data_IF_553661211112
#
_entry.id   IF_553661211112
#
_cell.length_a   1.000
_cell.length_b   1.000
_cell.length_c   1.000
_cell.angle_alpha   90.00
_cell.angle_beta   90.00
_cell.angle_gamma   90.00
#
_symmetry.space_group_name_H-M   'P 1'
#
loop_
_entity.id
_entity.type
_entity.pdbx_description
1 polymer ?
#
# COMPACT_ATOMS: atom_id res chain seq x y z
N UNK A 1 27.89 -9.83 27.04
CA UNK A 1 27.09 -9.53 26.83
C UNK A 1 26.43 -9.67 25.40
N UNK A 2 27.63 -10.39 24.75
CA UNK A 2 27.16 -11.33 22.84
C UNK A 2 26.52 -12.32 22.89
N UNK A 3 25.92 -12.77 24.52
CA UNK A 3 25.33 -14.14 23.79
C UNK A 3 23.74 -14.28 23.71
N UNK A 4 23.56 -12.92 24.26
CA UNK A 4 21.94 -13.02 23.86
C UNK A 4 21.21 -12.36 22.69
N UNK A 5 22.57 -11.49 21.72
CA UNK A 5 22.00 -11.20 20.65
C UNK A 5 21.49 -11.72 19.80
N UNK A 6 22.75 -13.15 19.77
CA UNK A 6 22.63 -14.43 18.92
C UNK A 6 21.50 -14.98 19.05
N UNK A 7 20.65 -15.35 20.01
CA UNK A 7 19.88 -16.35 20.08
C UNK A 7 18.65 -15.66 19.43
N UNK A 8 18.49 -14.42 19.93
CA UNK A 8 17.29 -13.73 19.33
C UNK A 8 17.24 -13.42 18.11
N UNK A 9 18.62 -13.36 17.21
CA UNK A 9 18.44 -13.46 15.46
C UNK A 9 18.43 -14.89 14.83
N UNK A 10 18.51 -15.97 15.52
CA UNK A 10 17.93 -16.91 14.63
C UNK A 10 16.75 -17.71 15.60
N UNK A 11 15.50 -17.07 15.88
CA UNK A 11 14.62 -17.75 16.46
C UNK A 11 13.67 -17.68 15.49
N UNK A 12 12.81 -18.73 15.04
CA UNK A 12 12.20 -19.17 13.84
C UNK A 12 10.65 -18.16 13.96
N UNK A 13 10.47 -17.47 12.80
CA UNK A 13 8.72 -16.42 13.13
C UNK A 13 8.37 -17.65 12.21
N UNK A 14 7.19 -17.34 12.71
CA UNK A 14 5.24 -17.46 12.23
C UNK A 14 4.52 -16.36 11.28
N UNK A 15 5.02 -16.68 10.30
CA UNK A 15 4.38 -15.30 9.15
C UNK A 15 3.20 -16.00 9.16
N UNK A 16 2.02 -15.03 9.13
CA UNK A 16 0.95 -14.96 8.37
C UNK A 16 0.34 -14.27 7.92
N UNK A 17 0.59 -14.80 6.10
CA UNK A 17 0.00 -14.02 5.01
C UNK A 17 -1.34 -14.76 4.18
N UNK A 18 -2.37 -14.42 4.66
CA UNK A 18 -3.86 -15.19 3.81
C UNK A 18 -3.72 -14.69 2.74
N UNK A 19 -3.65 -13.73 1.81
CA UNK A 19 -2.95 -13.31 0.70
C UNK A 19 -1.62 -13.11 1.01
N UNK A 20 -0.77 -13.63 -0.29
CA UNK A 20 0.48 -13.93 -0.34
C UNK A 20 0.99 -14.54 -1.74
N UNK A 21 1.57 -14.14 -2.23
CA UNK A 21 2.44 -14.70 -4.06
C UNK A 21 2.45 -13.69 -4.92
N UNK A 22 3.26 -13.96 -5.80
CA UNK A 22 3.85 -13.14 -6.88
C UNK A 22 2.71 -12.83 -8.06
N UNK A 23 1.95 -11.84 -8.66
CA UNK A 23 1.43 -11.81 -9.75
C UNK A 23 0.08 -11.91 -9.11
N UNK A 24 -0.68 -11.96 -8.26
CA UNK A 24 -2.15 -11.95 -7.48
C UNK A 24 -2.51 -10.78 -6.60
N UNK A 25 -1.69 -9.29 -6.93
CA UNK A 25 -2.60 -7.96 -6.77
C UNK A 25 -1.47 -7.35 -5.52
N UNK A 26 -1.72 -6.50 -5.33
CA UNK A 26 -0.95 -5.31 -4.63
C UNK A 26 -0.47 -6.33 -3.08
N UNK A 27 -1.52 -6.48 -2.45
CA UNK A 27 -1.92 -7.35 -0.74
C UNK A 27 -1.09 -8.42 -1.00
N UNK A 28 -0.93 -9.34 -2.28
CA UNK A 28 -0.90 -10.61 -1.98
C UNK A 28 0.86 -10.21 -2.39
N UNK A 29 1.36 -9.10 -3.32
CA UNK A 29 2.99 -8.84 -3.06
C UNK A 29 3.29 -8.80 -1.98
N UNK A 30 2.61 -7.82 -0.62
CA UNK A 30 3.18 -7.26 0.21
C UNK A 30 3.40 -9.06 1.52
N UNK A 31 2.46 -9.55 0.91
CA UNK A 31 2.85 -10.85 2.01
C UNK A 31 3.89 -11.72 1.05
N UNK A 32 3.81 -11.95 -0.08
CA UNK A 32 4.88 -12.19 -0.89
C UNK A 32 6.51 -11.47 -0.56
N UNK A 33 6.82 -10.56 -0.71
CA UNK A 33 7.69 -9.74 0.22
C UNK A 33 7.84 -9.61 1.57
N UNK A 34 7.17 -9.80 2.31
CA UNK A 34 7.40 -10.20 3.87
C UNK A 34 8.21 -11.60 4.07
N UNK A 35 7.24 -12.74 3.53
CA UNK A 35 7.90 -14.21 3.47
C UNK A 35 9.53 -14.35 3.01
N UNK A 36 9.37 -13.74 1.98
CA UNK A 36 10.51 -13.88 0.74
C UNK A 36 11.88 -13.18 2.05
N UNK A 37 11.42 -11.62 2.14
CA UNK A 37 12.41 -11.15 2.92
C UNK A 37 12.60 -11.66 4.29
N UNK A 38 11.89 -12.67 4.96
CA UNK A 38 12.11 -12.77 6.19
C UNK A 38 12.29 -14.16 6.19
N UNK A 39 12.35 -15.17 5.13
CA UNK A 39 12.56 -16.33 5.12
C UNK A 39 14.31 -16.10 4.73
N UNK A 40 14.36 -15.20 3.71
CA UNK A 40 16.11 -14.52 3.59
C UNK A 40 17.13 -14.17 5.03
N UNK A 41 16.21 -13.76 6.09
CA UNK A 41 17.45 -13.29 7.38
C UNK A 41 16.99 -14.42 8.52
N UNK A 42 16.30 -15.79 8.85
CA UNK A 42 16.15 -16.48 9.46
C UNK A 42 14.89 -16.98 9.29
N UNK A 43 14.99 -18.24 9.91
CA UNK A 43 13.65 -19.46 9.95
C UNK A 43 12.56 -18.85 9.68
N UNK A 44 11.96 -19.20 8.85
CA UNK A 44 10.25 -18.37 8.51
C UNK A 44 9.48 -20.14 8.24
N UNK A 45 8.04 -20.09 9.22
CA UNK A 45 7.10 -20.34 8.23
C UNK A 45 6.08 -19.87 8.08
N UNK A 46 5.13 -19.27 6.67
CA UNK A 46 4.49 -18.86 6.11
C UNK A 46 3.38 -19.66 6.59
N UNK A 47 1.96 -18.87 6.92
CA UNK A 47 1.00 -20.17 6.57
C UNK A 47 -0.22 -18.88 5.94
N UNK A 48 -0.45 -19.66 4.88
CA UNK A 48 -1.29 -18.71 3.71
C UNK A 48 -2.82 -19.74 3.87
N UNK A 49 -3.71 -19.17 2.91
CA UNK A 49 -4.66 -19.84 1.77
C UNK A 49 -4.05 -20.60 0.63
N UNK A 50 -4.97 -22.00 0.62
CA UNK A 50 -4.45 -22.91 -0.50
C UNK A 50 -4.24 -21.96 -1.69
N UNK A 51 -5.34 -20.92 -2.20
CA UNK A 51 -5.32 -20.15 -3.27
C UNK A 51 -4.36 -19.79 -3.76
N UNK A 52 -3.42 -19.66 -2.96
CA UNK A 52 -2.43 -18.87 -2.55
C UNK A 52 -0.96 -19.83 -3.66
N UNK A 53 -0.83 -21.50 -3.21
CA UNK A 53 -0.57 -22.03 -3.54
C UNK A 53 0.19 -22.22 -4.83
N UNK A 54 -0.35 -22.42 -6.21
CA UNK A 54 0.22 -22.27 -7.38
C UNK A 54 1.15 -21.41 -7.51
N UNK A 55 0.78 -20.04 -7.05
CA UNK A 55 1.52 -18.80 -7.55
C UNK A 55 2.36 -19.01 -6.63
N UNK A 56 2.92 -19.68 -5.50
CA UNK A 56 3.87 -19.77 -4.43
C UNK A 56 4.91 -20.75 -4.91
N UNK A 57 4.11 -21.88 -5.65
CA UNK A 57 5.28 -22.92 -5.55
C UNK A 57 5.82 -22.72 -6.80
N UNK A 58 5.26 -21.97 -8.21
CA UNK A 58 5.53 -21.25 -9.20
C UNK A 58 6.40 -20.53 -8.89
N UNK A 59 7.33 -19.90 -8.17
CA UNK A 59 7.61 -18.58 -7.83
C UNK A 59 9.26 -19.22 -8.27
N UNK A 60 10.23 -17.96 -9.09
CA UNK A 60 11.13 -18.83 -9.02
C UNK A 60 12.10 -17.68 -7.88
N UNK A 61 12.03 -16.73 -7.59
CA UNK A 61 12.26 -15.84 -6.21
C UNK A 61 11.60 -17.31 -4.58
N UNK A 62 11.09 -18.13 -4.73
CA UNK A 62 10.50 -19.03 -3.53
C UNK A 62 11.82 -19.40 -2.79
N UNK A 63 11.87 -18.83 -1.37
CA UNK A 63 12.40 -19.17 -0.45
C UNK A 63 13.04 -20.83 -0.28
N UNK A 64 14.01 -21.68 -0.38
CA UNK A 64 14.16 -22.84 -0.53
C UNK A 64 14.19 -23.82 1.24
N UNK A 65 13.51 -25.12 1.02
CA UNK A 65 13.66 -25.07 2.96
C UNK A 65 15.13 -25.63 3.37
N UNK A 66 15.85 -25.15 2.52
CA UNK A 66 17.33 -25.23 3.84
C UNK A 66 18.10 -24.25 4.33
N UNK A 67 17.19 -23.00 3.88
CA UNK A 67 17.04 -22.20 4.40
C UNK A 67 16.12 -21.97 5.91
N UNK A 68 15.51 -23.02 6.29
CA UNK A 68 14.48 -23.23 7.28
C UNK A 68 12.80 -22.66 6.60
N UNK A 69 13.18 -21.87 5.38
CA UNK A 69 11.95 -21.61 5.08
C UNK A 69 10.66 -22.91 4.97
N UNK A 70 9.38 -23.04 5.51
CA UNK A 70 8.21 -23.80 5.40
C UNK A 70 7.24 -22.89 4.65
N UNK A 71 6.12 -23.77 4.34
CA UNK A 71 4.81 -23.01 4.24
C UNK A 71 3.54 -24.28 4.44
N UNK A 72 2.60 -23.98 5.05
CA UNK A 72 1.42 -23.96 5.59
C UNK A 72 0.48 -23.39 4.91
N UNK A 73 -0.32 -24.54 4.40
CA UNK A 73 -1.32 -24.43 3.52
C UNK A 73 -2.51 -24.35 4.27
N UNK A 74 -3.47 -23.56 4.54
CA UNK A 74 -4.59 -23.25 4.64
C UNK A 74 -5.91 -23.71 3.48
N UNK A 75 -6.33 -24.62 3.83
CA UNK A 75 -7.71 -24.99 2.77
C UNK A 75 -9.42 -24.65 3.74
N UNK A 76 -9.92 -23.54 3.24
CA UNK A 76 -11.37 -23.60 3.54
C UNK A 76 -11.92 -23.20 2.45
N UNK A 77 -11.56 -23.49 1.33
CA UNK A 77 -12.55 -23.32 -0.21
C UNK A 77 -13.72 -24.40 0.40
N UNK A 78 -13.71 -25.26 0.85
CA UNK A 78 -15.29 -25.82 0.92
C UNK A 78 -16.31 -25.10 1.86
N UNK A 79 -16.08 -23.77 2.27
CA UNK A 79 -16.70 -22.90 2.64
C UNK A 79 -16.40 -21.69 2.17
N UNK A 80 -15.19 -20.97 1.65
CA UNK A 80 -15.43 -20.06 0.75
C UNK A 80 -15.83 -20.15 -0.80
N UNK A 81 -15.48 -20.79 -1.38
CA UNK A 81 -16.39 -20.96 -2.84
C UNK A 81 -17.34 -21.38 -2.90
N UNK A 82 -18.52 -22.01 -2.06
CA UNK A 82 -20.35 -21.87 -1.89
C UNK A 82 -20.10 -20.26 -1.40
N UNK A 83 -20.09 -19.97 -0.60
CA UNK A 83 -20.05 -18.03 0.04
C UNK A 83 -19.76 -17.30 -1.23
N UNK A 84 -18.68 -17.41 -1.93
CA UNK A 84 -18.56 -16.82 -3.19
C UNK A 84 -19.79 -17.12 -4.43
N UNK A 85 -19.88 -17.76 -4.49
CA UNK A 85 -20.86 -18.10 -5.09
C UNK A 85 -22.29 -17.83 -4.86
N UNK A 86 -22.78 -18.04 -3.91
CA UNK A 86 -23.64 -17.10 -2.95
C UNK A 86 -23.99 -16.07 -3.22
N UNK A 87 -22.34 -15.02 -2.84
CA UNK A 87 -22.52 -13.76 -2.89
C UNK A 87 -22.60 -13.49 -4.27
N UNK A 88 -22.10 -14.06 -5.57
CA UNK A 88 -22.24 -13.59 -6.86
C UNK A 88 -24.01 -13.30 -7.43
N UNK A 89 -24.22 -14.45 -7.04
CA UNK A 89 -26.13 -14.72 -7.04
C UNK A 89 -26.66 -13.75 -6.34
N UNK A 90 -26.60 -13.25 -5.51
CA UNK A 90 -27.51 -12.09 -4.40
C UNK A 90 -26.45 -10.54 -5.11
N UNK A 91 -25.80 -10.48 -5.48
CA UNK A 91 -25.14 -8.96 -5.63
C UNK A 91 -24.34 -8.96 -7.23
N UNK A 92 -25.42 -9.66 -8.20
CA UNK A 92 -24.83 -10.01 -9.78
C UNK A 92 -24.02 -8.91 -10.13
N UNK A 93 -24.64 -7.87 -9.85
CA UNK A 93 -23.92 -6.68 -10.23
C UNK A 93 -23.38 -5.21 -9.69
N UNK A 94 -22.56 -5.88 -8.70
CA UNK A 94 -21.90 -5.75 -6.99
C UNK A 94 -20.70 -6.31 -6.43
N UNK A 95 -19.31 -5.67 -7.36
CA UNK A 95 -17.93 -6.63 -6.79
C UNK A 95 -18.21 -6.51 -5.80
N UNK A 96 -18.03 -5.22 -5.29
CA UNK A 96 -18.10 -4.53 -3.57
C UNK A 96 -18.51 -5.19 -3.11
N UNK A 97 -20.05 -5.60 -2.67
CA UNK A 97 -21.17 -6.41 -1.88
C UNK A 97 -20.20 -7.90 -2.31
N UNK A 98 -20.03 -8.43 -3.12
CA UNK A 98 -19.28 -9.91 -3.19
C UNK A 98 -18.15 -9.91 -2.49
N UNK A 99 -17.68 -9.02 -2.80
CA UNK A 99 -16.23 -8.30 -2.05
C UNK A 99 -16.29 -8.62 -0.38
N UNK A 100 -17.19 -7.89 -0.23
CA UNK A 100 -17.71 -7.87 1.31
C UNK A 100 -17.62 -9.18 2.00
N UNK A 101 -19.19 -9.40 1.49
CA UNK A 101 -19.60 -11.46 1.89
C UNK A 101 -18.23 -12.43 1.91
N UNK A 102 -17.46 -11.90 0.89
CA UNK A 102 -16.00 -13.11 0.68
C UNK A 102 -15.34 -12.88 1.90
N UNK A 103 -15.25 -11.46 2.60
CA UNK A 103 -14.94 -11.53 4.10
C UNK A 103 -14.54 -12.08 4.99
N UNK A 104 -15.71 -13.07 5.34
CA UNK A 104 -16.48 -13.76 6.33
C UNK A 104 -14.77 -15.34 6.19
N UNK A 105 -14.73 -15.38 5.06
CA UNK A 105 -13.75 -16.18 5.14
C UNK A 105 -12.95 -16.54 5.79
N UNK A 106 -12.60 -15.30 6.36
CA UNK A 106 -11.43 -14.77 7.41
C UNK A 106 -11.85 -15.64 8.26
N UNK A 107 -12.95 -15.54 9.06
CA UNK A 107 -13.18 -15.68 10.11
C UNK A 107 -13.07 -17.58 10.34
N UNK A 108 -13.51 -18.12 9.27
CA UNK A 108 -12.87 -20.04 9.17
C UNK A 108 -11.60 -20.02 8.92
N UNK A 109 -10.89 -19.17 8.12
CA UNK A 109 -9.91 -19.78 8.19
C UNK A 109 -8.49 -19.17 9.42
N UNK A 110 -9.34 -18.28 10.05
CA UNK A 110 -8.47 -18.06 11.41
C UNK A 110 -8.83 -19.45 12.15
N UNK A 111 -9.88 -19.57 12.07
CA UNK A 111 -10.30 -20.89 12.96
C UNK A 111 -9.96 -22.28 12.36
N UNK A 112 -9.55 -22.22 11.47
CA UNK A 112 -8.81 -24.00 10.83
C UNK A 112 -7.33 -23.49 11.16
N UNK A 113 -6.60 -22.51 11.01
CA UNK A 113 -4.91 -21.97 11.18
C UNK A 113 -5.16 -21.94 12.48
N UNK A 114 -5.98 -21.40 13.62
CA UNK A 114 -5.70 -22.09 14.75
C UNK A 114 -5.33 -23.27 15.18
N UNK A 115 -6.73 -23.92 14.76
CA UNK A 115 -6.83 -25.40 15.41
C UNK A 115 -5.41 -26.32 14.30
N UNK A 116 -4.89 -25.70 13.28
CA UNK A 116 -3.74 -26.37 12.79
C UNK A 116 -2.38 -26.21 13.53
N UNK A 117 -2.15 -24.97 13.79
CA UNK A 117 -1.36 -24.50 13.96
C UNK A 117 -0.82 -25.10 15.92
N UNK A 118 -1.55 -25.06 16.56
CA UNK A 118 -1.93 -25.66 17.68
C UNK A 118 -1.21 -26.70 17.81
N UNK A 119 -1.53 -27.80 16.74
CA UNK A 119 -1.04 -29.34 16.46
C UNK A 119 0.25 -29.46 16.42
N UNK A 120 0.59 -28.47 15.46
CA UNK A 120 2.33 -27.88 14.77
C UNK A 120 2.99 -27.67 16.04
N UNK A 121 2.50 -26.48 17.26
CA UNK A 121 3.02 -26.45 18.24
C UNK A 121 3.32 -27.74 19.37
N UNK A 122 2.09 -28.25 19.42
CA UNK A 122 2.46 -29.21 20.23
C UNK A 122 3.20 -30.67 19.51
N UNK A 123 3.53 -30.22 18.27
CA UNK A 123 4.37 -31.71 17.52
C UNK A 123 6.01 -30.61 17.72
N UNK A 124 6.41 -29.83 18.52
CA UNK A 124 7.52 -29.23 18.39
C UNK A 124 7.82 -28.10 17.68
N UNK A 125 6.83 -27.62 17.00
CA UNK A 125 7.15 -26.51 16.37
C UNK A 125 8.56 -24.89 16.60
N UNK A 126 8.73 -24.63 16.16
CA UNK A 126 10.11 -23.58 17.25
C UNK A 126 9.69 -22.44 16.95
N UNK A 127 8.73 -21.97 16.93
CA UNK A 127 8.43 -20.44 16.96
C UNK A 127 8.11 -19.84 17.55
N UNK A 128 9.11 -18.85 17.94
CA UNK A 128 9.50 -17.77 18.73
C UNK A 128 8.31 -16.50 18.87
N UNK A 129 7.53 -15.90 17.61
CA UNK A 129 6.90 -14.89 17.49
C UNK A 129 6.19 -15.22 16.26
N UNK A 130 5.07 -14.42 16.36
CA UNK A 130 3.55 -14.70 15.11
C UNK A 130 3.67 -12.94 14.68
N UNK A 131 3.74 -12.89 13.56
CA UNK A 131 3.83 -11.80 12.81
C UNK A 131 2.48 -12.38 11.64
N UNK A 132 1.66 -11.19 12.42
CA UNK A 132 0.09 -11.17 10.94
C UNK A 132 0.69 -9.86 9.93
N UNK A 133 0.79 -10.91 8.90
CA UNK A 133 1.02 -9.20 8.02
C UNK A 133 -0.31 -8.97 7.20
N UNK A 134 -1.05 -10.06 6.16
CA UNK A 134 -2.02 -10.25 5.83
C UNK A 134 -3.08 -10.34 6.37
N UNK A 135 -4.18 -10.19 6.28
CA UNK A 135 -5.10 -8.66 5.74
C UNK A 135 -4.33 -7.36 6.34
N UNK A 136 -4.13 -6.81 5.80
CA UNK A 136 -3.78 -5.17 5.65
C UNK A 136 -4.98 -4.31 6.54
N UNK A 137 -5.97 -4.98 7.43
CA UNK A 137 -6.82 -4.29 7.50
C UNK A 137 -7.04 -4.49 9.39
N UNK A 138 -7.95 -3.59 10.26
CA UNK A 138 -8.21 -3.78 11.11
C UNK A 138 -9.51 -4.89 11.82
N UNK A 139 -10.13 -4.95 10.20
CA UNK A 139 -11.70 -5.79 10.65
C UNK A 139 -11.56 -7.38 9.95
N UNK A 140 -10.38 -7.27 10.28
CA UNK A 140 -9.64 -9.05 10.14
C UNK A 140 -8.79 -9.58 11.19
N UNK A 141 -9.89 -9.42 12.18
CA UNK A 141 -9.25 -9.94 14.14
C UNK A 141 -9.20 -11.44 13.71
N UNK A 142 -7.87 -11.86 15.05
CA UNK A 142 -7.12 -13.30 15.19
C UNK A 142 -7.63 -13.61 16.81
N UNK A 143 -7.67 -15.01 16.28
CA UNK A 143 -7.52 -15.24 17.75
C UNK A 143 -6.20 -16.21 17.98
N UNK A 144 -5.53 -16.00 17.33
CA UNK A 144 -3.84 -16.56 16.68
C UNK A 144 -3.00 -16.13 18.32
N UNK A 145 -3.19 -15.02 18.52
CA UNK A 145 -2.64 -14.77 19.91
C UNK A 145 -2.98 -16.06 21.02
N UNK A 146 -3.81 -17.08 20.78
CA UNK A 146 -4.49 -18.03 21.84
C UNK A 146 -3.12 -19.06 21.80
N UNK A 147 -1.90 -19.03 20.57
CA UNK A 147 -1.00 -19.67 20.77
C UNK A 147 -0.22 -19.55 21.62
N UNK A 148 -0.12 -18.86 22.26
CA UNK A 148 0.99 -17.94 23.76
C UNK A 148 2.47 -17.57 23.00
N UNK A 149 2.43 -16.72 21.70
CA UNK A 149 3.60 -16.30 21.20
C UNK A 149 3.33 -14.93 21.67
N UNK A 150 4.50 -14.28 21.45
CA UNK A 150 4.23 -12.83 21.16
C UNK A 150 3.72 -12.27 19.80
N UNK A 151 3.21 -11.50 19.30
CA UNK A 151 2.31 -10.87 18.18
C UNK A 151 2.73 -9.79 17.83
N UNK A 152 2.94 -9.70 16.68
CA UNK A 152 3.52 -8.51 15.85
C UNK A 152 2.21 -8.39 15.06
N UNK A 153 1.56 -7.31 14.46
CA UNK A 153 0.70 -7.14 13.56
C UNK A 153 0.46 -5.98 12.77
N UNK A 154 0.18 -6.28 11.33
CA UNK A 154 0.34 -5.41 10.65
C UNK A 154 1.62 -5.59 9.41
N UNK A 155 2.09 -4.31 8.40
CA UNK A 155 1.37 -3.17 8.27
C UNK A 155 0.06 -2.72 8.49
N UNK A 156 -0.84 -2.36 9.32
CA UNK A 156 -2.38 -1.89 9.33
C UNK A 156 -2.69 -0.92 8.59
N UNK A 157 -3.27 -0.93 7.43
CA UNK A 157 -4.15 0.13 6.78
C UNK A 157 -5.31 0.55 6.52
N UNK A 158 -6.24 1.52 7.57
CA UNK A 158 -7.26 1.69 7.29
C UNK A 158 -8.04 3.07 8.53
N UNK A 159 -8.87 2.92 8.40
CA UNK A 159 -9.58 4.33 9.24
C UNK A 159 -9.66 5.55 8.24
N UNK A 160 -9.02 5.26 6.87
CA UNK A 160 -9.01 7.22 6.57
C UNK A 160 -11.06 7.07 6.01
N UNK A 161 -11.22 8.22 6.67
CA UNK A 161 -12.24 8.97 6.65
C UNK A 161 -12.67 9.39 5.15
N UNK A 162 -13.96 9.75 4.63
CA UNK A 162 -14.04 10.58 3.10
C UNK A 162 -13.72 12.06 3.67
N UNK A 163 -12.91 12.42 2.65
CA UNK A 163 -12.72 14.35 3.11
C UNK A 163 -13.50 14.39 2.98
N UNK A 164 -13.79 15.59 3.58
CA UNK A 164 -15.03 16.65 3.57
C UNK A 164 -15.19 17.14 1.68
N UNK A 165 -16.09 17.79 1.45
CA UNK A 165 -16.02 18.15 0.02
C UNK A 165 -15.98 17.34 -0.97
N UNK A 166 -15.78 15.75 -0.97
CA UNK A 166 -15.71 14.91 -1.61
C UNK A 166 -16.55 13.89 -1.89
N UNK A 167 -17.33 13.71 -1.03
CA UNK A 167 -18.38 12.65 -0.57
C UNK A 167 -19.07 12.47 -1.70
N UNK A 168 -19.28 13.05 -2.99
CA UNK A 168 -20.01 12.81 -4.27
C UNK A 168 -19.04 12.31 -5.06
N UNK A 169 -17.58 12.18 -5.23
CA UNK A 169 -16.83 11.59 -5.70
C UNK A 169 -16.90 9.47 -5.28
N UNK A 170 -17.06 9.71 -4.30
CA UNK A 170 -17.08 8.12 -3.01
C UNK A 170 -18.27 7.79 -3.36
N UNK A 171 -19.19 8.29 -3.43
CA UNK A 171 -20.88 7.91 -3.44
C UNK A 171 -20.84 6.25 -3.76
N UNK A 172 -20.49 5.97 -4.70
CA UNK A 172 -20.07 4.33 -5.60
C UNK A 172 -19.30 3.66 -4.68
N UNK A 173 -18.54 4.28 -4.23
CA UNK A 173 -17.72 3.16 -3.72
C UNK A 173 -18.19 3.05 -1.29
N UNK A 174 -18.84 4.52 -1.18
CA UNK A 174 -19.19 4.73 0.11
C UNK A 174 -21.21 4.08 0.63
N UNK A 175 -21.89 4.16 -0.54
CA UNK A 175 -23.09 3.79 -0.24
C UNK A 175 -23.55 2.26 0.36
N UNK A 176 -23.90 2.61 2.09
CA UNK A 176 -24.33 1.73 2.36
C UNK A 176 -24.15 1.07 3.71
N UNK A 177 -22.45 1.46 3.86
CA UNK A 177 -21.15 0.66 4.91
C UNK A 177 -21.19 1.82 5.76
N UNK A 178 -21.37 2.71 6.10
CA UNK A 178 -21.16 3.84 7.26
C UNK A 178 -22.03 3.28 8.26
N UNK A 179 -22.83 2.72 8.33
CA UNK A 179 -23.45 2.06 9.95
C UNK A 179 -22.36 0.79 10.66
N UNK A 180 -21.92 0.27 9.44
CA UNK A 180 -21.23 -0.53 9.49
C UNK A 180 -19.41 -0.60 10.21
N UNK A 181 -19.38 0.49 10.47
CA UNK A 181 -17.99 0.92 11.16
C UNK A 181 -18.06 0.83 12.71
N UNK A 182 -19.17 0.77 13.26
CA UNK A 182 -19.07 0.12 14.58
C UNK A 182 -18.47 -1.19 14.79
N UNK A 183 -19.15 -2.28 13.93
CA UNK A 183 -18.79 -3.44 13.74
C UNK A 183 -17.42 -3.95 13.95
N UNK A 184 -16.30 -3.31 13.57
CA UNK A 184 -14.76 -3.91 13.57
C UNK A 184 -14.46 -3.79 15.04
N UNK A 185 -15.16 -2.79 15.65
CA UNK A 185 -14.65 -2.53 17.09
C UNK A 185 -15.33 -3.59 18.34
N UNK A 186 -16.31 -3.90 17.92
CA UNK A 186 -17.21 -4.56 18.41
C UNK A 186 -16.56 -6.29 18.64
N UNK A 187 -16.05 -6.59 16.99
CA UNK A 187 -15.54 -7.64 16.74
C UNK A 187 -14.27 -7.76 17.12
N UNK A 188 -13.33 -6.87 17.28
CA UNK A 188 -11.92 -6.65 18.42
C UNK A 188 -12.43 -7.06 19.81
N UNK A 189 -13.70 -6.15 20.45
CA UNK A 189 -13.95 -6.70 21.75
C UNK A 189 -14.07 -8.27 21.94
N UNK A 190 -14.26 -8.80 21.06
CA UNK A 190 -14.59 -10.09 20.88
C UNK A 190 -13.24 -11.30 20.94
N UNK A 191 -12.93 -10.70 20.01
CA UNK A 191 -11.42 -11.76 19.78
C UNK A 191 -10.01 -11.05 20.73
N UNK A 192 -9.97 -9.96 20.27
CA UNK A 192 -9.23 -8.95 21.73
C UNK A 192 -7.83 -9.27 20.64
N UNK A 193 -7.71 -8.92 19.81
CA UNK A 193 -6.73 -9.28 18.65
C UNK A 193 -5.55 -8.48 18.57
N UNK A 194 -6.09 -7.27 18.71
CA UNK A 194 -5.28 -5.84 18.70
C UNK A 194 -4.74 -5.76 19.91
N UNK A 195 -5.55 -5.60 21.47
CA UNK A 195 -5.50 -6.08 22.67
C UNK A 195 -3.75 -7.12 23.43
N UNK A 196 -4.25 -7.73 22.22
CA UNK A 196 -2.74 -9.28 22.97
C UNK A 196 -1.75 -8.81 21.80
N UNK A 197 -1.44 -7.80 21.28
CA UNK A 197 -0.38 -7.87 20.11
C UNK A 197 0.64 -7.10 20.81
N UNK A 198 1.81 -7.35 21.07
CA UNK A 198 2.86 -6.54 21.94
C UNK A 198 3.30 -5.73 20.96
N UNK A 199 3.30 -5.25 19.35
CA UNK A 199 3.16 -4.35 18.62
C UNK A 199 2.31 -3.96 17.12
N UNK A 200 1.53 -2.84 17.00
CA UNK A 200 0.44 -3.13 15.65
C UNK A 200 1.69 -1.69 15.09
N UNK A 201 1.97 -2.55 13.59
CA UNK A 201 2.32 -1.35 12.71
C UNK A 201 1.14 -1.09 12.10
N UNK A 202 1.39 0.44 12.06
CA UNK A 202 0.23 0.89 11.36
C UNK A 202 0.91 1.95 9.93
N UNK A 203 0.04 1.68 8.98
CA UNK A 203 0.52 2.89 7.79
C UNK A 203 0.15 3.71 7.64
N UNK A 204 -0.20 5.07 8.31
CA UNK A 204 -0.46 6.19 8.75
C UNK A 204 -0.90 6.72 10.26
N UNK A 205 -1.26 7.93 10.04
CA UNK A 205 -1.23 8.48 11.83
C UNK A 205 -2.90 8.24 11.61
N UNK A 206 -4.14 8.55 10.56
CA UNK A 206 -5.32 7.84 11.10
C UNK A 206 -4.99 6.59 11.31
N UNK A 207 -4.89 5.73 10.30
CA UNK A 207 -4.48 3.82 11.45
C UNK A 207 -4.29 4.11 12.49
N UNK A 208 -3.40 4.80 12.97
CA UNK A 208 -2.81 4.87 14.29
C UNK A 208 -4.16 5.67 15.27
N UNK A 209 -4.70 6.41 14.63
CA UNK A 209 -5.94 7.22 15.51
C UNK A 209 -6.95 6.08 15.86
N UNK A 210 -7.41 5.33 14.61
CA UNK A 210 -8.27 4.21 14.57
C UNK A 210 -8.18 3.24 15.82
N UNK A 211 -7.19 2.88 16.02
CA UNK A 211 -6.65 1.71 17.14
C UNK A 211 -7.51 2.11 18.45
N UNK A 212 -7.80 0.96 18.83
CA UNK A 212 -8.25 1.59 20.53
C UNK A 212 -7.42 2.05 21.64
N UNK A 213 -8.00 3.32 22.26
CA UNK A 213 -6.68 4.08 22.73
C UNK A 213 -5.62 3.22 23.97
N UNK A 214 -5.85 1.82 24.28
CA UNK A 214 -5.08 1.51 24.78
C UNK A 214 -3.86 0.33 24.13
N UNK A 215 -4.27 0.29 22.68
CA UNK A 215 -3.04 0.43 21.42
C UNK A 215 -2.43 0.85 21.08
N UNK A 216 -2.81 2.23 20.94
CA UNK A 216 -2.54 3.54 20.59
C UNK A 216 -0.62 3.55 20.30
N UNK A 217 -0.25 3.29 21.63
CA UNK A 217 0.89 3.34 22.23
C UNK A 217 1.97 2.23 21.81
N UNK A 218 1.18 1.26 21.71
CA UNK A 218 2.25 0.17 20.52
C UNK A 218 2.36 -0.08 18.95
N UNK A 219 1.68 1.10 19.01
CA UNK A 219 1.52 1.46 17.19
C UNK A 219 2.90 1.96 16.78
N UNK A 220 3.20 0.92 16.07
CA UNK A 220 4.92 1.34 15.01
C UNK A 220 4.69 1.74 13.86
N UNK A 221 4.93 3.16 13.19
CA UNK A 221 4.79 3.57 11.88
C UNK A 221 5.77 3.27 10.99
N UNK A 222 4.66 2.66 9.94
CA UNK A 222 5.59 1.61 9.00
C UNK A 222 4.20 1.21 8.12
N UNK A 223 4.59 1.94 6.45
CA UNK A 223 4.17 1.69 5.71
C UNK A 223 3.70 0.54 5.04
N UNK A 224 2.85 -0.05 4.55
CA UNK A 224 2.45 -1.28 4.31
C UNK A 224 3.12 -1.68 2.89
N UNK A 225 3.62 -1.16 1.82
CA UNK A 225 4.44 -0.69 0.64
C UNK A 225 5.68 -0.33 0.92
N UNK A 226 6.32 -1.22 -0.06
CA UNK A 226 7.88 -0.72 0.11
C UNK A 226 8.31 -0.86 -1.41
N UNK A 227 9.88 -0.28 -1.83
CA UNK A 227 10.17 -0.24 -3.08
C UNK A 227 11.10 -2.01 -3.21
N UNK A 228 10.91 -2.12 -4.71
CA UNK A 228 12.33 -2.59 -5.37
C UNK A 228 13.08 -1.12 -6.20
N UNK A 229 14.44 -0.98 -5.15
CA UNK A 229 15.10 -0.24 -5.68
C UNK A 229 15.55 -0.36 -7.26
N UNK A 230 15.62 -1.79 -7.59
CA UNK A 230 15.99 -1.68 -8.48
C UNK A 230 15.54 -1.66 -9.95
N UNK A 231 14.23 -2.39 -10.01
CA UNK A 231 13.24 -1.63 -10.85
C UNK A 231 13.32 -0.31 -11.12
N UNK A 232 12.92 0.57 -10.36
CA UNK A 232 12.61 1.88 -9.95
C UNK A 232 13.69 2.75 -9.47
N UNK A 233 14.75 3.13 -10.27
CA UNK A 233 16.06 3.58 -10.24
C UNK A 233 15.94 4.63 -10.98
N UNK A 234 16.88 6.30 -10.73
CA UNK A 234 17.13 7.05 -11.91
C UNK A 234 17.56 7.16 -13.39
N UNK A 235 17.34 7.55 -13.89
CA UNK A 235 18.02 7.48 -15.11
C UNK A 235 19.72 7.45 -14.99
N UNK A 236 20.38 6.21 -15.73
CA UNK A 236 22.07 6.67 -15.41
C UNK A 236 22.94 7.68 -16.00
N UNK A 237 21.84 8.59 -17.26
CA UNK A 237 22.58 9.51 -17.66
C UNK A 237 21.61 10.96 -16.73
N UNK A 238 22.19 12.27 -16.35
CA UNK A 238 21.71 13.57 -15.91
C UNK A 238 20.60 14.01 -17.10
N UNK A 239 19.35 14.18 -16.68
CA UNK A 239 18.30 14.62 -17.53
C UNK A 239 19.26 16.25 -18.01
N UNK A 240 18.80 16.29 -19.39
CA UNK A 240 19.35 17.38 -20.02
C UNK A 240 18.42 18.71 -19.35
N UNK A 241 18.86 19.75 -19.45
CA UNK A 241 17.91 20.66 -18.65
C UNK A 241 16.89 21.30 -19.73
N UNK A 242 15.45 21.29 -19.55
CA UNK A 242 14.53 21.55 -20.03
C UNK A 242 13.73 22.81 -20.14
N UNK A 243 14.64 24.05 -19.50
CA UNK A 243 14.17 25.49 -19.69
C UNK A 243 13.61 25.99 -20.75
N UNK A 244 12.14 25.95 -20.60
CA UNK A 244 11.56 27.05 -21.60
C UNK A 244 10.52 25.85 -22.70
N UNK A 245 11.09 24.67 -22.39
CA UNK A 245 10.04 23.47 -22.56
C UNK A 245 8.97 23.06 -21.90
N UNK A 246 7.21 22.20 -22.23
CA UNK A 246 6.32 22.06 -21.46
C UNK A 246 7.15 21.62 -20.50
N UNK A 247 5.97 21.58 -18.86
CA UNK A 247 6.67 21.27 -17.74
C UNK A 247 5.81 19.38 -18.50
N UNK A 248 7.07 18.32 -18.33
CA UNK A 248 6.38 16.96 -18.19
C UNK A 248 5.57 16.54 -16.48
N UNK A 249 4.54 16.18 -16.64
CA UNK A 249 3.84 15.26 -15.74
C UNK A 249 3.30 14.11 -15.78
N UNK A 250 3.64 13.49 -14.81
CA UNK A 250 3.21 11.97 -15.29
C UNK A 250 2.12 11.48 -13.99
N UNK A 251 1.25 10.66 -14.50
CA UNK A 251 0.49 10.12 -13.49
C UNK A 251 0.12 8.66 -13.59
N UNK A 252 -0.17 8.04 -12.45
CA UNK A 252 -0.13 6.22 -12.50
C UNK A 252 -1.07 5.93 -12.03
N UNK A 253 -1.84 4.75 -12.01
CA UNK A 253 -2.64 4.73 -11.28
C UNK A 253 -3.67 3.88 -12.17
N UNK A 254 -4.94 3.33 -11.44
CA UNK A 254 -6.00 2.68 -11.76
C UNK A 254 -7.06 4.05 -11.91
N UNK A 255 -7.71 3.67 -13.36
CA UNK A 255 -8.56 5.10 -13.45
C UNK A 255 -9.89 5.05 -12.96
N UNK A 256 -10.22 5.06 -11.45
CA UNK A 256 -11.55 4.93 -11.27
C UNK A 256 -11.42 6.04 -9.99
N UNK A 257 -12.60 6.76 -9.49
CA UNK A 257 -13.04 7.72 -9.06
C UNK A 257 -12.18 8.58 -7.83
N UNK A 258 -11.91 7.79 -7.21
CA UNK A 258 -11.30 8.25 -6.12
C UNK A 258 -9.47 8.32 -6.22
N UNK A 259 -9.28 8.15 -7.65
CA UNK A 259 -7.93 8.99 -7.94
C UNK A 259 -8.28 10.20 -8.69
N UNK A 260 -9.41 10.83 -8.59
CA UNK A 260 -9.43 12.31 -8.92
C UNK A 260 -8.43 13.01 -9.99
N UNK A 261 -8.43 12.18 -11.51
CA UNK A 261 -7.59 12.85 -12.63
C UNK A 261 -8.31 13.76 -12.70
N UNK A 262 -9.18 14.38 -13.07
CA UNK A 262 -10.07 15.33 -13.54
C UNK A 262 -9.52 16.57 -12.56
N UNK A 263 -9.27 16.98 -10.96
CA UNK A 263 -8.74 17.79 -10.38
C UNK A 263 -7.37 18.26 -11.41
N UNK A 264 -6.58 17.10 -11.66
CA UNK A 264 -5.51 17.61 -11.94
C UNK A 264 -5.35 17.83 -14.08
N UNK A 265 -6.43 18.19 -14.61
CA UNK A 265 -6.74 18.53 -15.61
C UNK A 265 -7.11 19.75 -15.58
N UNK A 266 -8.34 19.82 -14.60
CA UNK A 266 -8.43 21.36 -14.32
C UNK A 266 -7.33 22.40 -13.97
N UNK A 267 -6.32 21.65 -13.03
CA UNK A 267 -5.44 22.55 -13.23
C UNK A 267 -4.77 22.74 -13.85
N UNK A 268 -4.31 21.94 -14.83
CA UNK A 268 -3.65 22.07 -16.18
C UNK A 268 -4.32 23.01 -17.00
N UNK A 269 -6.00 22.90 -17.15
CA UNK A 269 -6.49 23.91 -17.83
C UNK A 269 -6.39 25.84 -17.31
N UNK A 270 -6.25 25.50 -15.92
CA UNK A 270 -5.92 26.81 -15.43
C UNK A 270 -5.04 27.41 -15.71
N UNK A 271 -3.46 26.97 -16.01
CA UNK A 271 -2.33 27.24 -15.94
C UNK A 271 -2.03 27.62 -17.73
N UNK A 272 -2.91 26.56 -18.63
CA UNK A 272 -2.92 26.67 -20.15
C UNK A 272 -3.27 28.43 -20.16
N UNK A 273 -4.60 28.88 -19.63
CA UNK A 273 -5.08 30.38 -19.76
C UNK A 273 -4.07 31.23 -18.88
N UNK A 274 -3.25 31.01 -18.35
CA UNK A 274 -1.68 31.46 -17.96
C UNK A 274 -0.96 31.85 -18.77
N UNK A 275 -0.93 30.97 -19.65
CA UNK A 275 -0.03 31.11 -20.95
C UNK A 275 1.37 30.01 -20.99
N UNK A 276 0.52 28.66 -19.55
CA UNK A 276 1.78 27.74 -19.27
C UNK A 276 1.60 26.46 -20.09
N UNK A 277 2.48 25.88 -20.62
CA UNK A 277 2.28 25.01 -21.15
C UNK A 277 3.00 23.80 -20.16
N UNK A 278 1.64 22.63 -19.55
CA UNK A 278 2.15 21.37 -19.23
C UNK A 278 1.60 20.41 -20.07
N UNK A 279 2.34 19.02 -20.51
CA UNK A 279 2.00 18.03 -20.76
C UNK A 279 2.39 17.08 -19.94
N UNK A 280 1.05 15.97 -19.87
CA UNK A 280 0.74 14.75 -18.84
C UNK A 280 0.80 13.72 -19.46
N UNK A 281 1.47 12.73 -19.04
CA UNK A 281 1.34 11.00 -19.67
C UNK A 281 0.89 10.76 -18.28
N UNK A 282 -0.19 9.93 -18.93
CA UNK A 282 -1.57 9.16 -18.26
C UNK A 282 -1.44 7.74 -18.29
N UNK A 283 -0.62 6.94 -17.14
CA UNK A 283 -1.05 5.44 -17.35
C UNK A 283 -1.42 4.60 -16.49
N UNK A 284 -1.85 3.72 -17.00
CA UNK A 284 -3.19 3.04 -16.20
C UNK A 284 -4.78 2.51 -17.34
N UNK A 285 -5.25 2.01 -16.70
CA UNK A 285 -6.90 1.87 -17.19
C UNK A 285 -8.11 1.72 -16.27
N UNK A 286 -8.88 1.86 -16.60
CA UNK A 286 -10.21 1.87 -15.64
C UNK A 286 -11.65 2.14 -15.64
N UNK A 287 -12.40 2.31 -15.11
CA UNK A 287 -14.01 2.62 -15.37
C UNK A 287 -14.31 3.88 -15.90
N UNK A 288 -13.41 4.89 -15.51
CA UNK A 288 -13.54 6.15 -15.88
C UNK A 288 -12.67 7.05 -17.30
N UNK A 289 -12.28 5.83 -17.98
CA UNK A 289 -10.81 6.12 -18.76
C UNK A 289 -11.70 7.16 -19.65
N UNK A 290 -13.05 6.30 -20.33
CA UNK A 290 -13.54 7.11 -21.34
C UNK A 290 -14.22 8.40 -20.95
N UNK A 291 -14.41 8.43 -19.66
CA UNK A 291 -15.33 9.96 -19.61
C UNK A 291 -13.59 11.05 -18.85
N UNK A 292 -13.11 10.82 -18.48
CA UNK A 292 -11.73 11.68 -18.70
C UNK A 292 -10.73 11.89 -19.77
N UNK A 293 -11.02 11.02 -20.87
CA UNK A 293 -10.51 11.55 -21.83
C UNK A 293 -11.30 12.29 -22.73
N UNK A 294 -13.17 12.25 -22.38
CA UNK A 294 -13.93 13.12 -22.47
C UNK A 294 -13.73 14.48 -22.25
N UNK A 295 -13.19 14.43 -20.62
CA UNK A 295 -12.96 15.84 -19.99
C UNK A 295 -11.81 16.53 -20.19
N UNK A 296 -10.78 15.62 -20.60
CA UNK A 296 -9.56 16.50 -21.27
C UNK A 296 -9.71 17.46 -22.43
N UNK A 297 -10.61 16.73 -23.45
CA UNK A 297 -11.07 17.24 -25.13
C UNK A 297 -11.89 18.50 -24.51
N UNK A 298 -12.70 18.34 -23.75
CA UNK A 298 -13.96 19.21 -23.07
C UNK A 298 -13.03 20.57 -22.32
N UNK A 299 -12.09 20.34 -22.06
CA UNK A 299 -10.96 21.28 -21.88
C UNK A 299 -9.78 21.74 -22.26
N UNK A 300 -10.00 21.22 -23.71
CA UNK A 300 -8.91 21.42 -25.06
C UNK A 300 -7.47 21.29 -24.25
N UNK A 301 -7.12 19.77 -23.67
CA UNK A 301 -6.01 19.67 -23.24
C UNK A 301 -5.33 18.49 -24.39
N UNK A 302 -6.39 18.13 -25.46
CA UNK A 302 -5.91 17.04 -26.61
C UNK A 302 -4.62 16.47 -26.54
N UNK A 303 -3.93 17.49 -26.71
CA UNK A 303 -2.49 17.54 -27.86
C UNK A 303 -1.51 17.37 -25.89
N UNK A 304 -1.69 17.74 -24.88
CA UNK A 304 -1.22 17.91 -23.97
C UNK A 304 -1.05 16.63 -23.15
N UNK A 305 -2.01 15.95 -23.52
CA UNK A 305 -2.09 14.55 -22.44
C UNK A 305 -2.16 13.47 -23.26
N UNK A 306 -1.08 12.31 -23.06
CA UNK A 306 -1.12 11.15 -23.54
C UNK A 306 -1.43 10.22 -22.76
N UNK A 307 -2.00 9.28 -23.56
CA UNK A 307 -3.00 8.04 -22.82
C UNK A 307 -2.48 6.76 -23.07
N UNK A 308 -1.23 5.76 -22.50
CA UNK A 308 -0.64 4.88 -22.79
C UNK A 308 -1.46 3.83 -22.16
N UNK A 309 -2.42 3.80 -21.53
CA UNK A 309 -3.42 2.36 -20.81
C UNK A 309 -2.15 2.01 -19.73
N UNK A 310 -2.77 0.21 -19.61
CA UNK A 310 -1.82 -0.27 -18.98
C UNK A 310 -0.74 -0.79 -19.16
N UNK A 311 0.38 0.03 -18.46
CA UNK A 311 1.47 -0.40 -18.71
C UNK A 311 2.32 -1.47 -17.76
N UNK A 312 3.08 -2.53 -18.21
CA UNK A 312 4.12 -3.46 -17.64
C UNK A 312 5.00 -2.01 -16.27
N UNK A 313 5.70 -2.83 -15.42
CA UNK A 313 6.91 -2.07 -14.56
C UNK A 313 7.43 -1.17 -15.26
N UNK A 314 8.61 -1.89 -15.83
CA UNK A 314 9.36 -1.38 -16.50
C UNK A 314 8.70 -0.54 -17.14
N UNK A 315 8.30 -0.23 -17.77
CA UNK A 315 7.97 0.77 -18.41
C UNK A 315 6.95 1.76 -17.89
N UNK A 316 5.90 1.38 -16.91
CA UNK A 316 6.02 2.87 -15.97
C UNK A 316 7.36 3.48 -15.73
N UNK A 317 8.47 2.51 -14.94
CA UNK A 317 9.43 3.55 -14.83
C UNK A 317 9.88 4.35 -15.44
N UNK A 318 9.84 4.18 -17.17
CA UNK A 318 10.47 4.54 -18.10
C UNK A 318 9.87 6.35 -17.97
N UNK A 319 8.45 6.18 -18.10
CA UNK A 319 7.44 7.32 -18.00
C UNK A 319 7.51 8.29 -16.74
N UNK A 320 7.93 7.47 -15.39
CA UNK A 320 8.42 8.10 -14.82
C UNK A 320 9.63 9.00 -14.95
N UNK A 321 10.78 8.26 -15.00
CA UNK A 321 12.51 8.53 -15.37
C UNK A 321 12.19 9.99 -16.51
N UNK A 322 11.20 9.69 -17.86
CA UNK A 322 10.73 11.26 -18.59
C UNK A 322 10.30 12.30 -18.07
N UNK A 323 9.80 12.15 -16.76
CA UNK A 323 8.82 13.21 -16.45
C UNK A 323 9.41 14.37 -15.54
N UNK A 324 9.39 15.40 -15.32
CA UNK A 324 9.89 16.55 -14.61
C UNK A 324 9.12 16.20 -13.06
N UNK A 325 7.75 15.98 -12.83
CA UNK A 325 6.97 15.88 -11.67
C UNK A 325 6.35 14.75 -11.92
N UNK A 326 5.84 13.86 -10.58
CA UNK A 326 4.99 12.79 -10.98
C UNK A 326 3.41 13.61 -10.01
N UNK A 327 2.47 12.95 -10.30
CA UNK A 327 1.37 13.79 -9.19
C UNK A 327 0.21 12.90 -9.20
N UNK A 328 -0.27 12.63 -8.03
CA UNK A 328 -1.05 11.57 -7.67
C UNK A 328 -2.19 12.55 -6.56
N UNK A 329 -3.49 13.31 -7.24
CA UNK A 329 -4.54 14.27 -7.06
C UNK A 329 -5.39 13.15 -6.20
N UNK A 330 -5.15 12.39 -5.73
CA UNK A 330 -5.87 11.12 -5.16
C UNK A 330 -7.11 11.57 -3.77
N UNK A 331 -7.85 12.05 -4.00
CA UNK A 331 -8.62 11.93 -2.42
C UNK A 331 -8.56 11.13 -1.52
N UNK A 332 -8.39 10.23 -2.16
CA UNK A 332 -8.43 9.08 -1.01
C UNK A 332 -7.51 7.78 -1.02
N UNK A 333 -5.95 8.21 -0.41
CA UNK A 333 -5.46 7.23 -1.02
C UNK A 333 -4.95 6.43 0.63
N UNK A 334 -4.60 5.19 0.64
CA UNK A 334 -4.20 4.55 1.90
C UNK A 334 -2.62 4.64 1.88
N UNK A 335 -1.73 4.14 0.57
CA UNK A 335 -0.44 3.77 0.76
C UNK A 335 0.58 4.86 -0.59
N UNK A 336 0.02 4.78 -0.99
CA UNK A 336 0.78 5.94 -1.99
C UNK A 336 1.95 5.16 -2.12
N UNK A 337 1.91 3.85 -2.41
CA UNK A 337 3.25 3.40 -3.25
C UNK A 337 3.76 3.33 -4.51
N UNK A 338 3.04 4.71 -5.21
CA UNK A 338 3.40 4.86 -6.85
C UNK A 338 3.87 6.20 -6.46
N UNK A 339 3.80 7.04 -5.33
CA UNK A 339 4.68 8.54 -5.29
C UNK A 339 5.97 7.83 -4.69
N UNK A 340 6.13 6.51 -4.16
CA UNK A 340 7.45 6.31 -3.85
C UNK A 340 8.03 5.11 -4.46
N UNK A 341 7.93 4.97 -5.99
CA UNK A 341 7.94 4.68 -7.15
C UNK A 341 8.55 5.65 -7.85
N UNK A 342 8.11 6.71 -8.39
CA UNK A 342 8.25 7.77 -8.83
C UNK A 342 9.78 8.61 -8.27
N UNK A 343 9.33 8.60 -6.94
CA UNK A 343 10.97 9.26 -5.91
C UNK A 343 11.47 8.20 -5.95
N UNK A 344 11.64 7.17 -6.00
CA UNK A 344 12.88 6.04 -6.26
C UNK A 344 13.67 6.40 -7.86
N UNK A 345 12.57 6.87 -9.21
CA UNK A 345 12.84 7.09 -9.80
C UNK A 345 13.57 8.40 -9.98
N UNK A 346 13.84 9.02 -9.09
CA UNK A 346 14.20 10.52 -8.87
C UNK A 346 13.37 12.09 -8.89
N UNK A 347 11.99 11.60 -9.39
CA UNK A 347 11.17 12.73 -9.51
C UNK A 347 10.28 12.67 -8.39
N UNK A 348 10.60 14.04 -8.18
CA UNK A 348 9.59 14.98 -7.18
C UNK A 348 8.48 15.05 -7.11
N UNK A 349 7.63 15.04 -6.36
CA UNK A 349 6.08 14.53 -6.47
C UNK A 349 5.01 15.20 -6.10
N UNK A 350 4.01 15.33 -6.32
CA UNK A 350 2.71 16.08 -5.92
C UNK A 350 1.61 15.35 -5.36
N UNK A 351 1.32 15.34 -4.22
CA UNK A 351 0.49 14.80 -3.76
C UNK A 351 -0.37 15.46 -2.32
N UNK A 352 -1.67 14.46 -1.99
CA UNK A 352 -2.21 15.76 -1.23
C UNK A 352 -2.25 15.53 0.25
N UNK A 353 -2.76 16.22 0.84
CA UNK A 353 -2.42 16.29 2.44
C UNK A 353 -3.78 15.25 3.19
N UNK A 354 -3.65 14.28 2.81
CA UNK A 354 -4.52 13.41 2.98
C UNK A 354 -4.26 11.60 3.34
N UNK A 355 -4.44 11.12 4.32
CA UNK A 355 -4.01 9.48 4.17
C UNK A 355 -2.40 9.38 3.83
N UNK A 356 -1.97 8.35 2.97
CA UNK A 356 -0.51 7.90 2.76
C UNK A 356 0.52 8.99 2.15
N UNK A 357 -0.16 9.59 1.19
CA UNK A 357 0.47 10.99 0.58
C UNK A 357 1.18 12.03 1.42
N UNK A 358 -0.17 12.46 2.54
CA UNK A 358 0.31 13.16 3.69
C UNK A 358 1.66 13.02 4.42
N UNK A 359 1.75 11.55 4.53
CA UNK A 359 2.84 10.72 5.55
C UNK A 359 4.27 10.95 4.77
N UNK A 360 4.19 10.51 2.97
CA UNK A 360 5.16 10.47 2.24
C UNK A 360 5.89 11.83 1.99
N UNK A 361 5.15 12.72 1.48
CA UNK A 361 5.20 14.06 1.01
C UNK A 361 5.44 15.44 2.19
N UNK A 362 6.59 15.87 2.06
CA UNK A 362 6.65 17.11 2.72
C UNK A 362 7.50 17.73 1.64
N UNK A 363 8.44 19.23 1.49
CA UNK A 363 8.67 20.39 1.36
C UNK A 363 10.38 19.62 0.48
N UNK A 364 10.56 18.74 1.27
CA UNK A 364 11.90 18.28 0.69
C UNK A 364 12.06 18.07 -0.16
N UNK A 365 10.74 16.87 -0.61
CA UNK A 365 10.15 15.64 -1.88
C UNK A 365 9.93 16.29 -2.73
N UNK A 366 8.79 17.44 -2.81
CA UNK A 366 7.86 17.63 -3.50
C UNK A 366 6.56 18.55 -3.08
N UNK A 367 5.66 18.72 -3.57
CA UNK A 367 4.87 19.48 -2.61
C UNK A 367 3.67 18.60 -2.43
N UNK A 368 2.86 19.06 -1.00
CA UNK A 368 1.87 18.52 -0.69
C UNK A 368 0.21 19.51 -0.55
N UNK A 369 -0.39 18.92 -1.39
CA UNK A 369 -1.56 20.33 -1.42
C UNK A 369 -2.71 19.66 -0.47
N UNK A 370 -3.45 21.03 -0.02
CA UNK A 370 -4.34 20.51 0.89
C UNK A 370 -5.78 20.57 0.13
N UNK A 371 -6.85 19.77 1.16
CA UNK A 371 -7.68 19.20 0.38
C UNK A 371 -9.08 20.16 1.38
N UNK A 372 -9.19 21.86 1.11
CA UNK A 372 -10.68 22.12 1.22
C UNK A 372 -11.72 21.56 0.77
N UNK A 373 -11.70 21.70 -0.62
CA UNK A 373 -12.58 21.27 -1.19
C UNK A 373 -11.99 20.84 -2.67
N UNK A 374 -12.79 20.61 -3.78
CA UNK A 374 -12.47 20.70 -4.88
C UNK A 374 -11.41 21.82 -5.69
N UNK A 375 -12.01 22.81 -5.84
CA UNK A 375 -11.54 23.90 -6.51
C UNK A 375 -10.85 24.74 -5.57
N UNK A 376 -10.41 24.53 -4.51
CA UNK A 376 -8.85 24.22 -3.31
C UNK A 376 -8.02 23.38 -3.75
N UNK A 377 -8.26 22.22 -3.92
CA UNK A 377 -7.49 20.90 -4.59
C UNK A 377 -6.92 21.95 -6.42
N UNK A 378 -7.72 22.25 -6.90
CA UNK A 378 -7.36 22.81 -8.35
C UNK A 378 -6.21 23.81 -8.29
N UNK A 379 -6.74 24.43 -7.40
CA UNK A 379 -5.93 25.95 -6.78
C UNK A 379 -4.91 25.57 -7.27
N UNK A 380 -4.43 24.77 -5.95
CA UNK A 380 -3.40 24.12 -4.80
C UNK A 380 -2.36 23.34 -5.71
N UNK A 381 -2.80 22.38 -6.70
CA UNK A 381 -2.39 21.58 -7.90
C UNK A 381 -1.61 22.87 -9.03
N UNK A 382 -2.61 23.95 -9.45
CA UNK A 382 -1.68 24.82 -10.10
C UNK A 382 -0.40 25.63 -9.97
N UNK A 383 -1.21 25.70 -8.68
CA UNK A 383 0.27 26.53 -7.73
C UNK A 383 1.58 25.60 -7.23
N UNK A 384 1.58 24.12 -6.92
CA UNK A 384 2.74 23.48 -6.99
C UNK A 384 3.29 23.00 -8.33
N UNK A 385 2.28 22.88 -9.59
CA UNK A 385 2.43 22.77 -11.20
C UNK A 385 3.61 23.95 -11.56
N UNK A 386 2.94 25.41 -11.26
CA UNK A 386 3.74 26.93 -11.26
C UNK A 386 4.76 26.74 -10.91
N UNK A 387 5.24 26.25 -9.56
CA UNK A 387 6.03 26.51 -9.31
C UNK A 387 7.19 25.51 -9.07
N UNK A 388 6.58 24.36 -9.67
CA UNK A 388 7.27 23.34 -10.54
C UNK A 388 8.33 23.66 -11.93
N UNK A 389 7.05 24.32 -12.85
CA UNK A 389 7.78 24.65 -13.87
C UNK A 389 8.98 26.44 -13.69
N UNK A 390 8.74 26.87 -12.65
CA UNK A 390 9.48 28.28 -12.58
C UNK A 390 10.48 27.69 -11.70
N UNK A 391 10.42 27.28 -10.98
CA UNK A 391 12.20 26.52 -10.05
C UNK A 391 13.02 25.38 -10.96
N UNK A 392 13.49 25.02 -11.87
CA UNK A 392 14.18 23.94 -12.68
C UNK A 392 14.79 23.12 -11.21
N UNK A 393 15.74 24.18 -10.67
CA UNK A 393 16.93 24.06 -9.92
C UNK A 393 16.36 22.89 -8.36
N UNK A 394 15.15 24.00 -7.84
CA UNK A 394 14.70 23.51 -6.55
C UNK A 394 13.90 22.31 -6.76
N UNK A 395 13.19 21.71 -8.10
CA UNK A 395 12.26 20.64 -8.78
C UNK A 395 13.45 19.98 -8.59
N UNK A 396 14.44 19.86 -9.40
CA UNK A 396 15.77 18.81 -9.67
C UNK A 396 16.20 18.08 -7.87
N UNK A 397 16.23 19.42 -6.95
CA UNK A 397 16.54 19.34 -5.65
C UNK A 397 15.72 17.94 -4.80
N UNK A 398 14.12 18.83 -4.98
CA UNK A 398 13.33 17.60 -4.48
C UNK A 398 13.74 16.19 -4.86
N UNK A 399 13.59 16.57 -6.21
CA UNK A 399 14.23 14.60 -6.96
C UNK A 399 15.03 13.95 -6.29
N UNK A 400 16.25 14.48 -5.78
CA UNK A 400 17.70 14.26 -5.71
C UNK A 400 17.09 13.69 -4.15
N UNK A 401 16.43 14.57 -3.49
CA UNK A 401 16.18 14.09 -2.00
C UNK A 401 15.16 13.11 -1.84
N UNK A 402 14.26 13.30 -2.93
CA UNK A 402 12.96 12.26 -2.86
C UNK A 402 13.52 10.64 -3.12
N UNK A 403 14.33 10.73 -3.90
CA UNK A 403 15.59 9.29 -3.77
C UNK A 403 16.08 9.16 -2.73
N UNK A 404 17.19 9.61 -2.63
CA UNK A 404 17.44 9.58 -1.01
C UNK A 404 16.67 9.26 0.19
N UNK A 405 15.91 9.67 0.48
CA UNK A 405 14.73 9.27 1.39
C UNK A 405 14.03 8.00 0.95
N UNK A 406 14.12 7.46 -0.07
CA UNK A 406 13.28 6.08 -0.43
C UNK A 406 14.22 5.06 -0.01
N UNK A 407 15.34 5.57 -0.66
CA UNK A 407 16.53 4.48 -0.67
C UNK A 407 16.66 4.39 0.92
N UNK A 408 16.89 5.61 1.73
CA UNK A 408 17.01 5.14 3.57
C UNK A 408 15.83 4.54 3.84
N UNK A 409 15.17 4.75 3.89
CA UNK A 409 13.83 4.23 4.40
C UNK A 409 12.51 3.51 4.00
N UNK A 410 12.42 3.65 1.96
CA UNK A 410 11.18 2.75 1.83
C UNK A 410 11.71 1.61 0.52
N UNK A 411 12.90 1.34 0.73
CA UNK A 411 13.17 0.44 0.60
C UNK A 411 12.62 -1.14 1.21
N UNK A 412 12.25 -2.60 0.53
CA UNK A 412 11.93 -3.78 0.97
C UNK A 412 13.21 -4.21 1.97
N UNK A 413 14.63 -4.12 1.99
CA UNK A 413 15.63 -3.88 2.53
C UNK A 413 15.48 -3.40 3.37
N UNK A 414 15.59 -1.73 3.59
CA UNK A 414 15.38 -0.86 4.95
C UNK A 414 14.08 -1.48 5.92
N UNK A 415 12.77 -2.08 5.48
CA UNK A 415 11.68 -2.18 5.65
C UNK A 415 12.10 -3.88 6.56
N UNK A 416 12.59 -4.56 6.45
CA UNK A 416 12.98 -6.09 6.32
C UNK A 416 13.46 -5.94 7.81
N UNK A 417 15.05 -4.50 7.79
CA UNK A 417 15.75 -4.23 8.70
C UNK A 417 15.09 -3.65 9.95
N UNK A 418 14.07 -2.53 9.84
CA UNK A 418 12.95 -2.29 10.92
C UNK A 418 12.46 -3.53 11.25
N UNK A 419 11.69 -4.32 10.53
CA UNK A 419 11.16 -5.10 11.33
C UNK A 419 12.33 -6.19 12.30
N UNK A 420 13.33 -6.39 11.70
CA UNK A 420 14.07 -7.40 12.58
C UNK A 420 14.54 -6.46 13.83
N UNK A 421 14.86 -5.30 14.03
CA UNK A 421 14.97 -4.67 15.34
C UNK A 421 13.71 -4.83 16.58
N UNK A 422 12.68 -4.67 15.34
CA UNK A 422 11.43 -4.80 15.97
C UNK A 422 11.21 -6.23 16.58
N UNK A 423 11.49 -7.20 16.14
CA UNK A 423 11.22 -8.68 16.15
C UNK A 423 11.90 -8.94 17.89
N UNK A 424 13.64 -8.50 17.48
CA UNK A 424 14.46 -8.46 18.92
C UNK A 424 13.84 -8.33 19.95
N UNK A 425 13.16 -6.73 19.79
CA UNK A 425 12.73 -6.09 21.01
C UNK A 425 11.25 -6.36 21.81
N UNK A 426 10.75 -6.99 20.58
CA UNK A 426 9.31 -7.84 20.86
C UNK A 426 9.74 -8.84 22.26
N UNK A 427 10.64 -9.90 21.39
CA UNK A 427 10.97 -11.12 22.19
C UNK A 427 11.79 -10.84 23.18
N UNK A 428 12.51 -10.01 23.09
CA UNK A 428 13.65 -9.28 25.00
C UNK A 428 12.75 -9.63 25.97
N UNK A 429 11.35 -8.69 25.49
CA UNK A 429 10.18 -8.08 26.85
C UNK A 429 9.58 -8.91 26.42
N UNK A 430 9.28 -10.16 25.73
CA UNK A 430 8.23 -10.84 26.00
C UNK A 430 9.21 -12.15 27.44
#
# INVERSE_FOLDING_TARGET
>A
MTATNDSANNSAVLLLAYQCGPGLGSVSQIGWQWFTGTAARRPTCLVTHVRNRAAIEAAPDRPAASTGARVIYIDTEWFAGPLYRLARRLFPRSEHAVFMVSQLDWFVFDAVALRTLRRERAAGAPWRLLHLVTPVTVSAPTRLHRLGLPVVRGPLNCGLPVPPGFETLMRDDAMGLARLRVLPRLVEAVFGSLRNSRAVLVATAATRAALPHGVQARGVAMLENAIDAQRFAPATAPAASRAGQPLRVSFVGRLVAVKALPLLLAAMARLRTEGRAVELDVVGDGPMAAAWRAEAAALGLVDGVRWHGALAAPAVADVMRASDVFCLPSVRESGGAVLLEAMACGVPVIGMDFGGPAEIVDAEVGWKVAMPDAEGVVAGLAAALREAQDDEAGRRQRGHSAHARVIAHHTWAARLQAAEALYARVLNAA
#
